data_IF_005125116861
#
_entry.id   IF_005125116861
#
_cell.length_a   1.000
_cell.length_b   1.000
_cell.length_c   1.000
_cell.angle_alpha   90.00
_cell.angle_beta   90.00
_cell.angle_gamma   90.00
#
_symmetry.space_group_name_H-M   'P 1'
#
loop_
_entity.id
_entity.type
_entity.pdbx_description
1 polymer ?
#
# COMPACT_ATOMS: atom_id res chain seq x y z
N UNK A 1 -2.69 -42.38 12.46
CA UNK A 1 -2.54 -41.51 12.96
C UNK A 1 -2.26 -40.53 11.72
N UNK A 2 -3.31 -39.65 11.86
CA UNK A 2 -3.06 -38.96 10.12
C UNK A 2 -2.62 -37.51 10.93
N UNK A 3 -1.37 -36.61 10.43
CA UNK A 3 -0.88 -35.50 10.84
C UNK A 3 -1.37 -34.57 10.07
N UNK A 4 -2.50 -33.67 10.72
CA UNK A 4 -3.14 -32.98 9.58
C UNK A 4 -1.98 -31.18 9.99
N UNK A 5 -1.47 -30.64 8.96
CA UNK A 5 -0.34 -29.78 9.13
C UNK A 5 -1.04 -28.80 8.53
N UNK A 6 -1.14 -27.05 9.04
CA UNK A 6 -1.62 -26.05 8.34
C UNK A 6 -0.37 -25.59 7.91
N UNK A 7 -0.40 -24.42 6.90
CA UNK A 7 0.35 -23.93 6.47
C UNK A 7 0.03 -22.39 6.11
N UNK A 8 0.75 -21.09 6.92
CA UNK A 8 -0.45 -19.93 6.82
C UNK A 8 0.87 -19.49 6.19
N UNK A 9 0.37 -18.47 4.52
CA UNK A 9 1.38 -17.60 4.16
C UNK A 9 0.49 -15.95 4.25
N UNK A 10 1.71 -14.93 4.22
CA UNK A 10 1.15 -13.74 4.11
C UNK A 10 0.70 -13.65 2.46
N UNK A 11 0.39 -12.34 2.29
CA UNK A 11 0.19 -11.83 1.04
C UNK A 11 1.26 -10.90 0.47
N UNK A 12 1.09 -10.29 1.30
CA UNK A 12 1.94 -8.67 0.75
C UNK A 12 2.81 -8.66 0.84
N UNK A 13 3.96 -8.59 -0.68
CA UNK A 13 5.40 -9.10 -0.13
C UNK A 13 5.71 -10.71 -0.19
N UNK A 14 4.71 -11.65 0.28
CA UNK A 14 4.92 -12.45 0.44
C UNK A 14 4.54 -13.82 -1.31
N UNK A 15 3.07 -13.66 -1.42
CA UNK A 15 2.72 -14.55 -2.56
C UNK A 15 2.60 -12.84 -3.73
N UNK A 16 2.07 -11.55 -3.61
CA UNK A 16 1.80 -10.48 -4.00
C UNK A 16 3.04 -9.67 -4.46
N UNK A 17 3.81 -9.30 -5.16
CA UNK A 17 4.83 -7.98 -5.06
C UNK A 17 3.71 -6.69 -5.23
N UNK A 18 3.78 -5.89 -4.01
CA UNK A 18 3.21 -4.57 -3.66
C UNK A 18 3.88 -3.54 -4.33
N UNK A 19 5.26 -3.52 -4.55
CA UNK A 19 5.93 -2.40 -4.29
C UNK A 19 5.43 -1.40 -5.35
N UNK A 20 4.88 -1.65 -6.02
CA UNK A 20 4.69 -0.57 -7.33
C UNK A 20 3.21 -0.75 -6.83
N UNK A 21 2.22 -0.49 -5.82
CA UNK A 21 0.59 -0.49 -5.77
C UNK A 21 0.55 0.61 -4.56
N UNK A 22 0.53 -0.04 -3.61
CA UNK A 22 0.97 0.32 -2.30
C UNK A 22 1.53 1.20 -1.98
N UNK A 23 2.94 1.58 -2.12
CA UNK A 23 4.18 2.62 -2.24
C UNK A 23 4.15 3.87 -2.62
N UNK A 24 3.33 3.17 -4.10
CA UNK A 24 3.25 4.41 -5.28
C UNK A 24 2.19 4.90 -4.58
N UNK A 25 1.38 4.24 -4.36
CA UNK A 25 -0.18 5.25 -3.80
C UNK A 25 0.06 5.68 -2.94
N UNK A 26 1.20 5.90 -1.48
CA UNK A 26 1.53 6.16 -0.83
C UNK A 26 2.19 7.95 -1.26
N UNK A 27 3.30 7.93 -1.92
CA UNK A 27 3.85 8.80 -2.68
C UNK A 27 3.50 9.69 -3.38
N UNK A 28 2.42 9.35 -4.38
CA UNK A 28 1.48 10.04 -4.79
C UNK A 28 1.08 11.03 -4.19
N UNK A 29 0.28 10.36 -3.05
CA UNK A 29 -0.74 11.04 -2.13
C UNK A 29 0.27 11.91 -1.57
N UNK A 30 1.29 11.90 -0.87
CA UNK A 30 1.95 12.80 -0.56
C UNK A 30 2.29 14.00 -1.07
N UNK A 31 3.02 13.31 -2.51
CA UNK A 31 2.85 14.77 -3.70
C UNK A 31 1.83 15.29 -3.94
N UNK A 32 1.02 15.20 -4.30
CA UNK A 32 -0.43 15.63 -4.24
C UNK A 32 -0.80 16.74 -2.73
N UNK A 33 -0.34 16.63 -1.29
CA UNK A 33 -0.77 17.67 -0.73
C UNK A 33 0.43 18.49 0.15
N UNK A 34 1.41 18.19 -0.86
CA UNK A 34 2.60 18.83 0.15
C UNK A 34 3.74 19.18 -0.79
N UNK A 35 3.52 18.62 -2.43
CA UNK A 35 4.40 19.03 -3.17
C UNK A 35 5.61 17.93 -2.81
N UNK A 36 5.69 17.12 -2.15
CA UNK A 36 7.25 16.47 -2.27
C UNK A 36 6.53 15.03 -2.14
N UNK A 37 7.63 14.56 -3.11
CA UNK A 37 7.61 12.91 -3.35
C UNK A 37 8.30 11.90 -2.16
N UNK A 38 8.11 11.37 -1.42
CA UNK A 38 8.83 10.78 -0.24
C UNK A 38 9.56 9.37 -1.16
N UNK A 39 10.28 9.01 -0.78
CA UNK A 39 11.29 8.00 -1.04
C UNK A 39 11.07 6.73 -0.54
N UNK A 40 11.31 5.81 -1.08
CA UNK A 40 11.26 4.42 -0.74
C UNK A 40 11.65 4.17 0.68
N UNK A 41 12.81 4.77 1.26
CA UNK A 41 13.53 5.01 2.04
C UNK A 41 13.18 5.83 3.11
N UNK A 42 11.77 7.00 2.82
CA UNK A 42 11.12 7.54 4.10
C UNK A 42 10.19 6.82 4.56
N UNK A 43 9.76 5.87 3.56
CA UNK A 43 8.31 5.04 3.44
C UNK A 43 9.12 4.45 4.78
N UNK A 44 10.11 3.35 4.49
CA UNK A 44 10.96 2.31 5.27
C UNK A 44 11.14 2.87 6.51
N UNK A 45 11.82 4.37 6.57
CA UNK A 45 11.95 4.06 7.80
C UNK A 45 10.94 4.98 8.81
N UNK A 46 9.56 5.13 8.31
CA UNK A 46 8.59 5.32 8.84
C UNK A 46 7.64 3.94 9.73
N UNK A 47 8.05 2.67 8.80
CA UNK A 47 7.44 1.64 9.22
C UNK A 47 8.32 0.80 9.77
N UNK A 48 9.84 1.04 10.13
CA UNK A 48 10.66 0.42 10.75
C UNK A 48 10.28 1.02 12.24
N UNK A 49 9.34 2.02 12.59
CA UNK A 49 8.72 2.77 14.05
C UNK A 49 7.71 1.62 14.35
N UNK A 50 7.45 0.76 13.77
CA UNK A 50 6.66 -0.47 14.29
C UNK A 50 4.98 -0.32 14.49
N UNK A 51 4.81 0.83 14.16
CA UNK A 51 3.41 2.09 14.83
C UNK A 51 2.12 2.15 13.59
N UNK A 52 3.22 2.36 12.10
CA UNK A 52 2.78 2.99 11.21
C UNK A 52 1.95 1.52 10.31
N UNK A 53 1.51 0.46 10.51
CA UNK A 53 1.35 -0.51 9.41
C UNK A 53 0.00 -0.69 8.49
N UNK A 54 -0.79 0.77 8.75
CA UNK A 54 -2.21 1.02 8.03
C UNK A 54 -1.42 2.50 7.19
N UNK A 55 -1.76 1.84 5.57
CA UNK A 55 -0.65 2.91 4.72
C UNK A 55 -1.27 4.17 4.73
N UNK A 56 -2.74 4.43 4.98
CA UNK A 56 -3.43 5.57 5.09
C UNK A 56 -2.57 6.47 6.32
N UNK A 57 -2.59 6.17 7.02
CA UNK A 57 -1.89 6.40 8.69
C UNK A 57 -0.62 7.33 8.63
N UNK A 58 0.30 6.25 7.48
CA UNK A 58 1.64 6.34 7.45
C UNK A 58 1.38 7.57 6.42
N UNK A 59 0.51 7.90 5.59
CA UNK A 59 0.86 8.83 4.04
C UNK A 59 0.40 9.98 5.31
N UNK A 60 -0.52 10.03 5.76
CA UNK A 60 -0.82 11.43 6.52
C UNK A 60 0.38 11.54 7.66
N UNK A 61 0.91 10.89 8.16
CA UNK A 61 2.09 11.05 8.85
C UNK A 61 3.12 11.34 8.24
N UNK A 62 3.89 11.11 7.00
CA UNK A 62 4.76 11.39 6.31
C UNK A 62 4.47 13.11 5.66
N UNK A 63 3.23 13.21 5.56
CA UNK A 63 2.49 14.83 5.22
C UNK A 63 2.81 15.92 6.26
N UNK A 64 2.47 15.27 7.64
CA UNK A 64 2.52 16.09 8.46
C UNK A 64 4.19 16.19 9.64
N UNK A 65 4.96 15.52 9.16
CA UNK A 65 6.43 15.52 9.85
C UNK A 65 6.79 16.20 8.63
N UNK A 66 6.68 16.45 7.31
CA UNK A 66 7.01 17.36 6.35
C UNK A 66 7.42 18.65 6.40
N UNK A 67 5.27 18.65 6.21
CA UNK A 67 4.97 20.23 7.03
C UNK A 67 5.53 20.93 8.48
N UNK A 68 5.86 20.20 9.62
CA UNK A 68 6.58 20.59 10.40
C UNK A 68 7.56 20.53 10.36
N UNK A 69 8.52 19.97 9.60
CA UNK A 69 9.96 20.05 9.27
C UNK A 69 10.74 20.96 8.56
N UNK A 70 9.57 21.78 7.77
CA UNK A 70 9.72 23.06 6.53
C UNK A 70 9.25 23.80 7.28
N UNK A 71 8.69 24.03 8.26
CA UNK A 71 7.16 24.98 8.59
C UNK A 71 6.44 25.49 7.38
N UNK A 72 5.54 24.56 6.53
CA UNK A 72 5.10 24.75 6.29
C UNK A 72 3.59 25.50 6.71
N UNK A 73 2.93 26.47 5.75
CA UNK A 73 1.70 27.25 6.27
C UNK A 73 0.26 26.28 5.64
N UNK A 74 0.74 24.63 5.76
CA UNK A 74 -0.17 23.93 5.10
C UNK A 74 -1.05 23.17 6.03
N UNK A 75 -2.47 23.46 5.39
CA UNK A 75 -3.37 22.67 5.92
C UNK A 75 -3.01 20.93 6.08
N UNK A 76 -3.10 20.33 6.97
CA UNK A 76 -3.16 19.21 7.37
C UNK A 76 -4.74 18.44 6.89
N UNK A 77 -4.34 17.14 5.65
CA UNK A 77 -5.85 17.07 4.99
C UNK A 77 -6.12 16.17 6.02
N UNK A 78 -7.58 15.67 6.25
CA UNK A 78 -8.36 14.69 6.76
C UNK A 78 -8.04 13.52 6.58
N UNK A 79 -7.93 12.33 7.35
CA UNK A 79 -7.90 11.13 7.45
C UNK A 79 -8.61 10.49 6.12
N UNK A 80 -9.75 10.91 6.18
CA UNK A 80 -11.02 10.54 4.59
C UNK A 80 -10.21 11.16 3.56
N UNK A 81 -10.06 12.48 3.07
CA UNK A 81 -9.19 13.07 1.97
C UNK A 81 -8.26 12.13 1.38
N UNK A 82 -7.40 11.63 2.53
CA UNK A 82 -6.12 10.82 1.94
C UNK A 82 -6.73 9.34 1.96
N UNK A 83 -7.47 8.73 2.60
CA UNK A 83 -8.69 7.42 1.82
C UNK A 83 -8.98 7.72 0.66
N UNK A 84 -9.48 8.65 0.14
CA UNK A 84 -10.15 8.70 -1.25
C UNK A 84 -9.00 9.13 -1.79
N UNK A 85 -7.95 10.26 -1.47
CA UNK A 85 -6.93 9.78 -2.58
C UNK A 85 -6.13 8.74 -3.35
N UNK A 86 -5.74 8.15 -1.89
CA UNK A 86 -5.06 6.91 -2.00
C UNK A 86 -5.87 5.75 -2.91
N UNK A 87 -7.46 5.47 -3.03
CA UNK A 87 -7.86 4.67 -3.25
C UNK A 87 -8.62 5.38 -4.72
N UNK A 88 -8.28 6.20 -5.10
CA UNK A 88 -8.47 6.48 -6.53
C UNK A 88 -7.30 6.46 -7.10
N UNK A 89 -5.61 6.44 -6.92
CA UNK A 89 -5.02 6.48 -7.53
C UNK A 89 -4.32 4.55 -7.41
N UNK A 90 -4.76 3.86 -6.48
CA UNK A 90 -5.05 2.47 -6.44
C UNK A 90 -5.83 1.49 -7.00
N UNK A 91 -6.64 1.85 -7.00
CA UNK A 91 -7.83 1.32 -8.05
C UNK A 91 -8.02 1.83 -9.48
N UNK A 92 -8.01 3.66 -9.62
CA UNK A 92 -8.32 4.30 -10.45
C UNK A 92 -9.79 4.35 -10.19
N UNK A 93 -10.68 3.89 -9.82
CA UNK A 93 -12.25 4.24 -9.89
C UNK A 93 -12.58 3.77 -8.36
N UNK A 94 -13.80 3.75 -8.22
CA UNK A 94 -14.59 3.40 -6.88
C UNK A 94 -14.40 2.00 -6.42
N UNK A 95 -13.75 1.55 -5.53
CA UNK A 95 -12.93 0.26 -4.90
C UNK A 95 -14.32 -0.82 -5.09
N UNK A 96 -15.48 0.03 -4.58
CA UNK A 96 -16.60 -0.92 -4.52
C UNK A 96 -17.19 -1.34 -6.30
N UNK A 97 -16.52 -0.28 -7.08
CA UNK A 97 -17.14 -1.21 -8.45
C UNK A 97 -16.58 -2.70 -8.61
N UNK A 98 -16.68 -2.96 -10.10
CA UNK A 98 -16.33 -4.60 -10.86
C UNK A 98 -14.62 -4.57 -10.71
N UNK A 99 -14.29 -5.31 -10.07
CA UNK A 99 -12.32 -5.14 -10.52
C UNK A 99 -11.73 -5.34 -11.86
N UNK A 100 -12.81 -5.56 -12.77
CA UNK A 100 -12.21 -5.52 -14.62
C UNK A 100 -12.64 -4.01 -14.77
N UNK A 101 -12.79 -2.81 -14.04
CA UNK A 101 -12.71 -1.67 -14.09
C UNK A 101 -11.60 -0.99 -13.46
N UNK A 102 -10.54 -1.92 -12.61
CA UNK A 102 -9.52 -1.12 -11.90
C UNK A 102 -8.56 -0.97 -12.63
N UNK A 103 -8.26 0.42 -12.83
CA UNK A 103 -7.23 0.81 -13.56
C UNK A 103 -5.81 1.48 -12.65
N UNK A 104 -6.11 1.52 -11.66
CA UNK A 104 -4.91 2.14 -10.79
C UNK A 104 -3.94 1.06 -11.03
N UNK A 105 -2.79 1.62 -9.87
CA UNK A 105 -1.59 1.32 -9.67
C UNK A 105 -1.55 -0.20 -9.15
N UNK A 106 -2.92 -0.73 -8.70
CA UNK A 106 -3.32 -2.63 -8.56
C UNK A 106 -3.01 -3.37 -9.30
N UNK A 107 -3.00 -2.48 -10.56
CA UNK A 107 -2.61 -3.38 -11.89
C UNK A 107 -0.93 -3.72 -12.28
N UNK A 108 -0.50 -3.11 -10.89
CA UNK A 108 1.41 -3.48 -11.19
C UNK A 108 1.70 -4.45 -10.12
N UNK A 109 0.52 -4.95 -9.76
CA UNK A 109 1.19 -5.82 -8.58
C UNK A 109 0.85 -6.94 -9.43
N UNK A 110 2.37 -7.65 -9.26
CA UNK A 110 2.57 -9.49 -10.12
C UNK A 110 2.82 -10.76 -8.80
N UNK A 111 2.71 -11.82 -9.27
CA UNK A 111 2.79 -12.47 -8.29
C UNK A 111 4.16 -13.07 -8.13
N UNK A 112 4.11 -13.15 -7.15
CA UNK A 112 5.86 -14.21 -6.20
C UNK A 112 6.16 -15.40 -6.91
N UNK A 113 4.75 -16.03 -6.62
CA UNK A 113 4.98 -17.39 -7.04
C UNK A 113 3.97 -17.56 -8.09
N UNK A 114 5.01 -19.15 -8.54
CA UNK A 114 4.44 -20.02 -9.89
C UNK A 114 2.91 -20.46 -9.28
N UNK A 115 1.86 -20.19 -10.58
CA UNK A 115 0.74 -21.04 -10.72
C UNK A 115 0.63 -22.27 -9.69
N UNK A 116 1.92 -23.16 -9.81
CA UNK A 116 2.11 -24.47 -10.23
C UNK A 116 2.05 -24.74 -8.35
N UNK A 117 2.72 -23.88 -7.41
CA UNK A 117 2.68 -23.44 -6.42
C UNK A 117 1.25 -24.16 -5.69
N UNK A 118 0.37 -23.31 -5.91
CA UNK A 118 -1.12 -23.52 -5.43
C UNK A 118 -1.30 -24.75 -6.03
N UNK A 119 -1.07 -25.45 -7.22
CA UNK A 119 -1.89 -26.41 -7.81
C UNK A 119 -0.73 -27.86 -6.43
N UNK A 120 0.36 -27.54 -6.72
CA UNK A 120 1.10 -28.41 -5.34
C UNK A 120 0.68 -28.36 -3.86
N UNK A 121 0.03 -27.55 -3.35
CA UNK A 121 -1.03 -26.99 -2.42
C UNK A 121 -2.28 -28.34 -2.04
N UNK A 122 -2.46 -28.14 -3.30
CA UNK A 122 -4.26 -28.71 -3.45
C UNK A 122 -4.14 -30.21 -3.40
N UNK A 123 -2.46 -30.84 -4.40
CA UNK A 123 -2.31 -32.25 -4.36
C UNK A 123 -2.29 -32.89 -3.06
N UNK A 124 -1.98 -32.42 -2.01
CA UNK A 124 -1.15 -32.84 -0.94
C UNK A 124 -2.14 -32.60 0.27
#
# INVERSE_FOLDING_TARGET
>A
MQTIGLILFDIDGVIRDVTNSYRLSVQKTVLKYCNWEPSTYDIDVLKNEGIWNNDWDLTLELIKRFINKNKLSLDLPSRDNIIKSFEKLYFGCNPNESHMKWSGFINNEKLLVNKNFFDFLNLN
#
